data_IF_374715289614
#
_entry.id   IF_374715289614
#
_cell.length_a   1.000
_cell.length_b   1.000
_cell.length_c   1.000
_cell.angle_alpha   90.00
_cell.angle_beta   90.00
_cell.angle_gamma   90.00
#
_symmetry.space_group_name_H-M   'P 1'
#
loop_
_entity.id
_entity.type
_entity.pdbx_description
1 polymer ?
#
# COMPACT_ATOMS: atom_id res chain seq x y z
N UNK A 1 53.07 -22.78 4.61
CA UNK A 1 53.86 -21.93 5.49
C UNK A 1 53.86 -20.33 5.32
N UNK A 2 52.73 -19.99 5.45
CA UNK A 2 52.97 -18.37 4.97
C UNK A 2 51.89 -17.29 5.77
N UNK A 3 51.09 -17.27 6.82
CA UNK A 3 50.50 -16.12 7.58
C UNK A 3 50.12 -15.01 7.39
N UNK A 4 49.51 -14.60 6.28
CA UNK A 4 49.09 -12.84 5.97
C UNK A 4 48.46 -12.08 7.60
N UNK A 5 48.70 -11.71 8.20
CA UNK A 5 48.07 -11.41 9.62
C UNK A 5 47.92 -9.56 8.48
N UNK A 6 45.79 -9.47 9.01
CA UNK A 6 45.61 -8.30 8.68
C UNK A 6 45.36 -7.26 9.72
N UNK A 7 46.16 -5.52 9.86
CA UNK A 7 45.92 -5.18 11.19
C UNK A 7 44.66 -4.43 11.15
N UNK A 8 43.76 -4.46 12.39
CA UNK A 8 42.42 -3.92 12.98
C UNK A 8 42.56 -2.68 12.43
N UNK A 9 41.76 -1.87 12.15
CA UNK A 9 41.96 -0.05 11.97
C UNK A 9 40.75 0.24 12.72
N UNK A 10 41.41 0.66 14.15
CA UNK A 10 40.20 1.42 14.85
C UNK A 10 40.24 3.30 14.54
N UNK A 11 38.94 3.31 14.32
CA UNK A 11 39.38 5.04 14.58
C UNK A 11 37.71 5.22 15.13
N UNK A 12 38.25 5.50 16.18
CA UNK A 12 37.20 6.44 17.37
C UNK A 12 37.17 7.35 17.16
N UNK A 13 35.99 8.12 16.65
CA UNK A 13 35.71 9.39 16.79
C UNK A 13 34.86 9.88 17.33
N UNK A 14 35.40 10.12 18.56
CA UNK A 14 34.54 11.29 19.74
C UNK A 14 34.15 12.77 19.50
N UNK A 15 33.21 13.32 18.72
CA UNK A 15 32.64 14.73 18.80
C UNK A 15 32.00 14.76 19.63
N UNK A 16 32.33 15.67 20.89
CA UNK A 16 30.96 16.10 21.82
C UNK A 16 30.97 17.40 20.84
N UNK A 17 29.48 18.03 20.97
CA UNK A 17 29.67 19.55 20.53
C UNK A 17 27.99 19.73 21.55
N UNK A 18 28.29 20.51 22.82
CA UNK A 18 27.17 21.55 23.63
C UNK A 18 26.46 22.18 22.91
N UNK A 19 25.22 22.45 22.98
CA UNK A 19 24.68 24.00 22.82
C UNK A 19 23.17 23.87 21.87
N UNK A 20 22.05 23.95 22.38
CA UNK A 20 21.49 25.75 22.90
C UNK A 20 20.28 24.96 22.25
N UNK A 21 19.07 25.24 23.85
CA UNK A 21 18.23 25.57 23.99
C UNK A 21 17.35 27.10 22.94
N UNK A 22 16.19 26.66 22.17
CA UNK A 22 15.46 27.63 21.96
C UNK A 22 13.89 27.21 21.79
N UNK A 23 13.41 27.74 23.46
CA UNK A 23 12.03 27.98 23.25
C UNK A 23 11.28 28.86 22.90
N UNK A 24 10.30 28.36 21.93
CA UNK A 24 9.28 29.26 21.47
C UNK A 24 8.12 28.99 21.82
N UNK A 25 7.77 29.17 22.75
CA UNK A 25 5.88 29.28 22.49
C UNK A 25 5.32 30.13 21.67
N UNK A 26 4.32 29.49 21.18
CA UNK A 26 3.38 30.57 20.34
C UNK A 26 1.99 29.99 20.51
N UNK A 27 1.27 30.39 21.46
CA UNK A 27 -0.60 30.48 21.38
C UNK A 27 -0.69 31.06 20.21
N UNK A 28 -2.04 30.17 19.67
CA UNK A 28 -2.80 30.68 18.17
C UNK A 28 -3.91 30.35 18.74
N UNK A 29 -4.76 30.79 19.58
CA UNK A 29 -6.20 30.63 19.30
C UNK A 29 -6.78 30.66 17.98
N UNK A 30 -7.35 29.95 17.25
CA UNK A 30 -8.21 30.23 16.48
C UNK A 30 -9.77 29.96 16.96
N UNK A 31 -10.83 31.11 16.67
CA UNK A 31 -11.99 30.77 16.81
C UNK A 31 -12.84 29.84 16.05
N UNK A 32 -13.45 28.99 16.54
CA UNK A 32 -14.81 28.28 15.89
C UNK A 32 -15.77 28.95 15.86
N UNK A 33 -15.82 29.40 14.30
CA UNK A 33 -17.35 30.31 14.37
C UNK A 33 -18.94 29.46 14.53
N UNK A 34 -19.73 29.32 15.60
CA UNK A 34 -20.75 28.66 15.70
C UNK A 34 -21.91 29.82 15.01
N UNK A 35 -22.08 29.71 13.54
CA UNK A 35 -23.45 30.23 13.54
C UNK A 35 -24.80 29.63 13.61
N UNK A 36 -25.15 29.93 14.52
CA UNK A 36 -26.35 29.32 15.08
C UNK A 36 -27.93 29.99 14.26
N UNK A 37 -28.86 29.75 13.82
CA UNK A 37 -30.06 31.10 13.98
C UNK A 37 -30.42 30.41 12.25
N UNK A 38 -31.96 30.08 12.14
CA UNK A 38 -33.19 30.16 13.22
C UNK A 38 -34.13 30.13 11.75
N UNK A 39 -34.64 29.36 12.38
CA UNK A 39 -36.56 28.93 11.66
C UNK A 39 -37.08 29.63 10.89
N UNK A 40 -37.71 28.61 10.04
CA UNK A 40 -39.24 29.14 9.75
C UNK A 40 -39.68 28.12 8.77
N UNK A 41 -41.01 27.69 9.32
CA UNK A 41 -41.95 26.76 8.53
C UNK A 41 -42.35 27.56 7.54
N UNK A 42 -42.94 26.61 6.99
CA UNK A 42 -44.10 26.75 5.89
C UNK A 42 -44.56 25.31 5.11
N UNK A 43 -46.17 25.31 5.31
CA UNK A 43 -46.44 24.04 4.60
C UNK A 43 -47.18 24.32 3.57
N UNK A 44 -47.41 22.88 3.23
CA UNK A 44 -48.64 22.50 2.29
C UNK A 44 -48.49 23.32 0.79
N UNK A 45 -48.74 22.03 -0.05
CA UNK A 45 -49.97 21.50 -1.02
C UNK A 45 -49.92 20.80 -1.87
N UNK A 46 -50.40 19.55 -1.84
CA UNK A 46 -51.00 18.68 -2.99
C UNK A 46 -50.36 18.44 -4.26
N UNK A 47 -50.68 17.11 -4.42
CA UNK A 47 -51.43 16.50 -5.45
C UNK A 47 -50.21 16.38 -6.63
N UNK A 48 -50.17 14.63 -6.74
CA UNK A 48 -50.68 13.87 -8.08
C UNK A 48 -50.15 13.94 -9.32
N UNK A 49 -49.46 13.17 -9.63
CA UNK A 49 -49.33 12.72 -10.87
C UNK A 49 -48.45 11.13 -11.24
N UNK A 50 -49.05 9.99 -11.12
CA UNK A 50 -48.27 8.64 -11.93
C UNK A 50 -48.09 9.22 -13.04
N UNK A 51 -47.39 8.86 -13.73
CA UNK A 51 -47.53 7.84 -14.95
C UNK A 51 -46.75 6.42 -14.81
N UNK A 52 -46.57 5.25 -14.82
CA UNK A 52 -45.42 4.36 -15.03
C UNK A 52 -44.88 4.13 -16.42
N UNK A 53 -43.33 4.51 -16.21
CA UNK A 53 -42.21 4.21 -17.32
C UNK A 53 -42.53 3.00 -16.55
N UNK A 54 -42.17 1.63 -17.16
CA UNK A 54 -41.96 0.53 -17.69
C UNK A 54 -40.84 0.57 -18.11
N UNK A 55 -39.57 0.59 -17.42
CA UNK A 55 -38.14 0.43 -17.75
C UNK A 55 -37.62 -1.24 -17.92
N UNK A 56 -37.58 -1.66 -18.98
CA UNK A 56 -37.22 -3.24 -18.99
C UNK A 56 -35.55 -3.05 -18.34
N UNK A 57 -35.65 -3.15 -17.28
CA UNK A 57 -34.56 -3.50 -17.00
C UNK A 57 -34.05 -4.79 -17.10
N UNK A 58 -33.17 -5.38 -18.10
CA UNK A 58 -32.62 -6.36 -18.70
C UNK A 58 -31.00 -6.43 -17.80
N UNK A 59 -31.44 -7.26 -16.39
CA UNK A 59 -30.32 -7.65 -15.95
C UNK A 59 -29.38 -8.29 -16.11
N UNK A 60 -29.09 -8.09 -17.65
CA UNK A 60 -27.62 -9.09 -17.96
C UNK A 60 -27.03 -9.72 -16.48
N UNK A 61 -26.88 -10.44 -16.44
CA UNK A 61 -25.77 -11.28 -15.04
C UNK A 61 -25.00 -10.89 -16.35
N UNK A 62 -23.91 -10.43 -16.38
CA UNK A 62 -22.35 -10.25 -16.87
C UNK A 62 -21.49 -10.85 -16.26
N UNK A 63 -21.32 -12.16 -16.23
CA UNK A 63 -20.33 -13.29 -15.83
C UNK A 63 -19.08 -12.10 -15.72
N UNK A 64 -18.92 -11.47 -14.93
CA UNK A 64 -17.33 -10.55 -15.22
C UNK A 64 -16.68 -11.23 -14.82
N UNK A 65 -15.74 -11.38 -16.04
CA UNK A 65 -14.76 -12.18 -15.85
C UNK A 65 -13.41 -11.35 -14.83
N UNK A 66 -12.78 -12.08 -13.94
CA UNK A 66 -12.08 -11.51 -12.94
C UNK A 66 -11.41 -10.44 -13.36
N UNK A 67 -11.29 -9.43 -13.00
CA UNK A 67 -10.07 -8.26 -13.61
C UNK A 67 -8.49 -8.81 -13.56
N UNK A 68 -8.19 -8.31 -14.78
CA UNK A 68 -6.78 -8.69 -14.94
C UNK A 68 -5.78 -8.07 -14.69
N UNK A 69 -4.94 -8.34 -13.75
CA UNK A 69 -3.83 -7.30 -12.65
C UNK A 69 -2.56 -7.46 -13.42
N UNK A 70 -2.09 -8.17 -14.19
CA UNK A 70 -0.86 -7.99 -15.13
C UNK A 70 -1.09 -9.33 -16.12
N UNK A 71 0.07 -9.00 -16.80
CA UNK A 71 0.56 -10.16 -17.62
C UNK A 71 1.86 -11.28 -16.78
N UNK A 72 1.64 -12.14 -16.94
CA UNK A 72 2.53 -13.13 -16.22
C UNK A 72 4.12 -12.56 -16.82
N UNK A 73 4.63 -12.20 -18.43
CA UNK A 73 5.98 -11.50 -19.11
C UNK A 73 5.83 -10.35 -18.73
N UNK A 74 4.92 -9.41 -17.29
CA UNK A 74 5.57 -8.15 -16.42
C UNK A 74 6.01 -8.97 -15.42
N UNK A 75 6.22 -9.68 -15.07
CA UNK A 75 6.69 -10.30 -13.57
C UNK A 75 8.06 -10.33 -13.76
N UNK A 76 8.97 -10.11 -13.54
CA UNK A 76 10.42 -10.47 -13.48
C UNK A 76 10.57 -11.77 -12.30
N UNK A 77 11.37 -13.17 -12.57
CA UNK A 77 11.97 -13.71 -11.98
C UNK A 77 12.84 -12.93 -10.63
N UNK A 78 12.16 -13.22 -9.59
CA UNK A 78 13.43 -12.68 -8.49
C UNK A 78 12.60 -11.43 -8.09
N UNK A 79 11.82 -10.76 -8.99
CA UNK A 79 10.98 -9.46 -8.73
C UNK A 79 9.39 -9.43 -8.37
N UNK A 80 9.32 -8.47 -8.95
CA UNK A 80 7.81 -8.24 -8.92
C UNK A 80 7.11 -6.83 -9.43
N UNK A 81 5.85 -6.88 -9.46
CA UNK A 81 4.97 -5.63 -10.23
C UNK A 81 4.33 -5.20 -8.98
N UNK A 82 4.03 -3.69 -8.57
CA UNK A 82 3.71 -2.92 -7.65
C UNK A 82 2.26 -2.69 -8.59
N UNK A 83 0.99 -2.63 -8.22
CA UNK A 83 -0.09 -2.22 -8.75
C UNK A 83 -0.50 -0.92 -7.68
N UNK A 84 0.17 0.08 -7.31
CA UNK A 84 -0.21 0.98 -6.45
C UNK A 84 -1.42 1.35 -6.51
N UNK A 85 -2.53 1.49 -8.07
CA UNK A 85 -3.79 2.02 -7.52
C UNK A 85 -4.76 1.05 -6.68
N UNK A 86 -4.07 -0.41 -7.41
CA UNK A 86 -5.19 -1.09 -6.65
C UNK A 86 -4.50 -1.92 -4.93
N UNK A 87 -3.46 -1.03 -4.45
CA UNK A 87 -2.97 -1.23 -2.98
C UNK A 87 -2.29 -2.59 -3.40
N UNK A 88 -2.02 -3.80 -4.52
CA UNK A 88 -1.38 -4.62 -5.04
C UNK A 88 0.42 -5.07 -5.04
N UNK A 89 1.16 -5.51 -4.98
CA UNK A 89 1.96 -5.93 -5.47
C UNK A 89 2.06 -7.57 -5.63
N UNK A 90 2.59 -8.02 -6.48
CA UNK A 90 2.52 -9.47 -7.23
C UNK A 90 4.47 -9.60 -7.70
N UNK A 91 4.40 -10.27 -7.34
CA UNK A 91 6.17 -11.39 -7.03
C UNK A 91 5.93 -12.81 -7.89
N UNK A 92 7.33 -12.64 -8.39
CA UNK A 92 7.74 -14.39 -8.47
C UNK A 92 8.65 -15.06 -8.40
N UNK A 93 8.97 -15.63 -7.31
CA UNK A 93 9.93 -16.09 -6.13
C UNK A 93 10.99 -16.98 -7.26
N UNK A 94 9.93 -17.70 -7.66
CA UNK A 94 10.43 -18.82 -9.01
C UNK A 94 9.74 -18.87 -10.41
N UNK A 95 10.92 -18.79 -11.45
CA UNK A 95 9.82 -19.06 -13.13
C UNK A 95 8.47 -19.64 -12.77
N UNK A 96 7.30 -19.29 -13.38
CA UNK A 96 6.15 -19.74 -13.02
C UNK A 96 5.41 -19.92 -11.85
N UNK A 97 5.84 -19.27 -10.72
CA UNK A 97 5.38 -19.34 -9.54
C UNK A 97 4.73 -18.00 -9.14
N UNK A 98 3.92 -17.45 -9.13
CA UNK A 98 3.23 -16.33 -8.46
C UNK A 98 2.54 -16.07 -7.42
N UNK A 99 3.18 -14.70 -6.40
CA UNK A 99 2.55 -14.54 -5.10
C UNK A 99 2.17 -13.39 -5.30
N UNK A 100 1.02 -12.64 -4.53
CA UNK A 100 0.74 -11.62 -4.34
C UNK A 100 0.27 -11.18 -3.44
N UNK A 101 0.62 -10.23 -3.05
CA UNK A 101 0.05 -9.62 -1.36
C UNK A 101 -0.30 -7.76 -1.07
N UNK A 102 -0.80 -7.49 -0.20
CA UNK A 102 -1.04 -5.97 -0.22
C UNK A 102 0.10 -5.20 -0.21
N UNK A 103 0.16 -4.12 -0.98
CA UNK A 103 0.88 -3.15 -1.27
C UNK A 103 1.24 -2.01 -0.30
N UNK A 104 0.23 -2.13 0.57
CA UNK A 104 0.65 -1.29 2.02
C UNK A 104 1.31 -1.93 3.08
N UNK A 105 2.43 -1.20 3.40
CA UNK A 105 3.15 -1.45 4.31
C UNK A 105 3.12 -1.72 5.54
N UNK A 106 3.12 -2.33 6.56
CA UNK A 106 2.55 -2.98 7.53
C UNK A 106 2.48 -1.65 8.39
N UNK A 107 3.83 -1.29 8.66
CA UNK A 107 4.64 -0.18 9.25
C UNK A 107 3.76 0.92 9.87
N UNK A 108 3.58 1.82 8.91
CA UNK A 108 2.93 3.59 8.64
C UNK A 108 1.54 3.07 7.17
N UNK A 109 1.79 1.92 6.79
CA UNK A 109 0.75 1.92 5.34
C UNK A 109 1.48 3.25 4.11
N UNK A 110 2.65 3.06 4.21
CA UNK A 110 2.89 3.63 2.86
C UNK A 110 2.83 2.37 1.82
N UNK A 111 2.61 2.92 0.82
CA UNK A 111 2.90 2.27 -0.44
C UNK A 111 3.96 1.40 -0.76
N UNK A 112 4.79 0.28 -0.81
CA UNK A 112 5.85 -0.18 -1.15
C UNK A 112 6.45 0.04 -2.39
N UNK A 113 7.71 0.34 -2.86
CA UNK A 113 8.37 1.08 -4.12
C UNK A 113 8.84 0.31 -5.00
N UNK A 114 9.35 -1.00 -4.13
CA UNK A 114 10.28 -2.18 -5.34
C UNK A 114 10.44 -3.47 -4.90
N UNK A 115 10.51 -3.92 -5.89
CA UNK A 115 10.50 -5.58 -5.64
C UNK A 115 11.79 -6.03 -6.61
N UNK A 116 13.13 -6.32 -5.45
CA UNK A 116 14.62 -6.83 -5.73
C UNK A 116 14.99 -7.29 -4.41
N UNK A 117 16.09 -7.85 -4.81
CA UNK A 117 16.96 -8.56 -4.22
C UNK A 117 16.06 -9.86 -3.14
N UNK A 118 14.92 -10.28 -3.72
CA UNK A 118 14.10 -11.46 -2.98
C UNK A 118 13.01 -10.67 -2.29
N UNK A 119 12.70 -9.13 -1.90
CA UNK A 119 12.29 -8.51 -0.91
C UNK A 119 11.34 -7.43 -1.86
N UNK A 120 10.53 -7.46 -1.29
CA UNK A 120 9.29 -6.61 -1.30
C UNK A 120 9.72 -5.20 -0.45
N UNK A 121 10.08 -3.92 -0.83
CA UNK A 121 10.82 -2.78 0.04
C UNK A 121 9.70 -1.50 0.13
N UNK A 122 9.91 -0.83 1.24
CA UNK A 122 9.32 0.42 1.48
C UNK A 122 10.17 1.45 1.29
N UNK A 123 10.04 1.84 0.68
CA UNK A 123 10.68 3.44 0.63
C UNK A 123 10.84 4.30 2.22
N UNK A 124 9.45 4.45 2.48
CA UNK A 124 9.35 5.34 3.67
C UNK A 124 10.51 4.95 4.70
N UNK A 125 10.62 3.90 5.08
CA UNK A 125 11.17 3.75 6.54
C UNK A 125 11.94 2.17 6.77
N UNK A 126 12.70 1.82 5.53
CA UNK A 126 13.20 0.95 4.84
C UNK A 126 12.89 -0.43 5.32
N UNK A 127 11.53 -0.94 5.91
CA UNK A 127 10.89 -2.53 5.78
C UNK A 127 11.24 -2.47 4.31
N UNK A 128 11.56 -4.39 4.71
CA UNK A 128 11.29 -5.61 3.79
C UNK A 128 10.74 -6.23 4.10
N UNK A 129 10.42 -7.32 2.89
CA UNK A 129 8.99 -8.28 3.35
C UNK A 129 9.56 -9.38 2.01
N UNK A 130 9.67 -10.99 2.36
CA UNK A 130 9.65 -11.98 1.44
C UNK A 130 8.58 -11.85 0.46
N UNK A 131 9.39 -12.47 -0.67
CA UNK A 131 8.85 -12.20 -1.65
C UNK A 131 8.02 -13.60 -2.21
N UNK A 132 8.02 -14.41 -0.97
CA UNK A 132 7.44 -15.88 -1.26
C UNK A 132 6.53 -15.95 -0.75
N UNK A 133 6.40 -14.96 0.79
CA UNK A 133 5.14 -15.69 1.50
C UNK A 133 4.80 -13.98 2.29
N UNK A 134 5.18 -12.92 2.36
CA UNK A 134 4.90 -11.84 3.04
C UNK A 134 5.55 -11.17 3.82
N UNK A 135 6.26 -12.40 4.99
CA UNK A 135 6.85 -11.80 5.97
C UNK A 135 7.74 -10.86 5.73
N UNK A 136 7.91 -10.36 6.95
CA UNK A 136 8.97 -9.33 7.26
C UNK A 136 10.37 -9.76 7.03
N UNK A 137 11.83 -9.21 7.19
CA UNK A 137 12.69 -9.65 6.74
C UNK A 137 13.26 -8.82 7.52
N UNK A 138 13.51 -7.18 7.41
CA UNK A 138 13.67 -6.43 7.83
C UNK A 138 13.29 -5.17 8.10
N UNK A 139 13.22 -4.44 8.67
CA UNK A 139 12.91 -2.80 9.16
C UNK A 139 11.90 -3.03 10.59
N UNK A 140 11.42 -1.57 10.73
CA UNK A 140 10.41 -1.67 11.74
C UNK A 140 8.90 -2.25 11.67
N UNK A 141 8.55 -2.62 10.65
CA UNK A 141 7.38 -3.29 10.38
C UNK A 141 7.08 -4.19 11.32
N UNK A 142 6.12 -4.61 11.65
CA UNK A 142 6.00 -5.83 12.78
C UNK A 142 5.52 -6.94 12.65
N UNK A 143 4.42 -6.79 11.21
CA UNK A 143 3.72 -7.53 10.40
C UNK A 143 4.09 -8.07 9.47
N UNK A 144 3.28 -9.39 8.99
CA UNK A 144 3.93 -9.72 7.47
C UNK A 144 2.76 -8.89 6.60
N UNK A 145 2.81 -8.70 5.72
CA UNK A 145 1.86 -8.05 4.14
C UNK A 145 1.10 -9.37 4.13
N UNK A 146 -0.58 -8.79 3.71
CA UNK A 146 -1.30 -10.00 4.21
C UNK A 146 -1.46 -10.37 2.41
N UNK A 147 -1.86 -11.32 2.37
CA UNK A 147 -1.79 -11.98 0.87
C UNK A 147 -3.09 -11.78 0.37
N UNK A 148 -3.29 -11.70 -1.02
CA UNK A 148 -4.12 -11.27 -2.17
C UNK A 148 -3.90 -12.72 -2.80
N UNK A 149 -5.54 -13.22 -3.07
CA UNK A 149 -5.73 -14.02 -3.56
C UNK A 149 -5.60 -14.00 -5.29
N UNK A 150 -4.96 -14.71 -6.21
CA UNK A 150 -4.54 -14.61 -7.49
C UNK A 150 -4.83 -16.24 -8.12
N UNK A 151 -5.06 -15.77 -9.57
CA UNK A 151 -4.98 -16.85 -10.85
C UNK A 151 -4.22 -16.59 -11.78
N UNK A 152 -3.37 -17.94 -12.41
CA UNK A 152 -2.56 -17.68 -13.57
C UNK A 152 -3.71 -18.37 -14.64
N UNK A 153 -4.46 -17.37 -15.72
CA UNK A 153 -5.20 -17.99 -16.81
C UNK A 153 -4.32 -17.30 -17.85
N UNK A 154 -3.74 -18.73 -18.88
CA UNK A 154 -2.92 -18.49 -19.38
C UNK A 154 -1.89 -17.55 -19.25
N UNK A 155 -1.43 -16.89 -19.83
CA UNK A 155 -0.65 -15.26 -19.66
C UNK A 155 -1.07 -14.41 -18.83
N UNK A 156 -2.35 -14.01 -18.14
CA UNK A 156 -2.73 -13.36 -17.69
C UNK A 156 -2.81 -13.73 -16.13
N UNK A 157 -2.38 -12.82 -15.07
CA UNK A 157 -2.94 -12.68 -13.56
C UNK A 157 -3.82 -12.26 -13.60
N UNK A 158 -5.28 -12.82 -12.85
CA UNK A 158 -6.39 -12.15 -12.32
C UNK A 158 -6.42 -12.29 -11.22
N UNK A 159 -7.63 -11.68 -10.70
CA UNK A 159 -7.72 -11.41 -8.76
C UNK A 159 -8.78 -12.64 -8.86
N UNK A 160 -8.57 -13.78 -7.74
CA UNK A 160 -9.47 -14.73 -7.74
C UNK A 160 -10.70 -14.39 -6.76
#
# INVERSE_FOLDING_TARGET
>A
MAESSVPASSRRVVLAGAGAACAVALAGCARYNSNNGGVAANQATTASSTPAATADGSSGAASAEPPVLASTSEIPVGGGKILADKKIVITQPKAGTFDAFTAVCTHQGCIVGSVTGGTINCPCHGSKFNITNGSVVDGPAASPLAPVSIKVQGTSIVQA
#
